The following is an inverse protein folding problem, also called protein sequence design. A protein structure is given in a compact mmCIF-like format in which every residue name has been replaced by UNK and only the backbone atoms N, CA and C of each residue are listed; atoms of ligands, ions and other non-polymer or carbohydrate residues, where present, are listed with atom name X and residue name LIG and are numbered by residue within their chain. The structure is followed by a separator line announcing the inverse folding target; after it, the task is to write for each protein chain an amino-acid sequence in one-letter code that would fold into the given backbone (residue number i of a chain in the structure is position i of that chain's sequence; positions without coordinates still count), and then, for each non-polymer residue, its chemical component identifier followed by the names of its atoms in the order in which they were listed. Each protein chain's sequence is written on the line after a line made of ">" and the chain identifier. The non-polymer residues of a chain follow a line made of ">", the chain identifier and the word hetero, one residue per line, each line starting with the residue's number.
data_IF_991593975049
#
_entry.id   IF_991593975049
#
_cell.length_a   1.000
_cell.length_b   1.000
_cell.length_c   1.000
_cell.angle_alpha   90.00
_cell.angle_beta   90.00
_cell.angle_gamma   90.00
#
_symmetry.space_group_name_H-M   'P 1'
#
loop_
_entity.id
_entity.type
_entity.pdbx_description
1 polymer ?
#
# COMPACT_ATOMS: atom_id res chain seq x y z
N UNK A 1 13.84 -12.53 6.55
CA UNK A 1 13.01 -11.40 6.03
C UNK A 1 14.11 -11.18 4.29
N UNK A 2 13.79 -11.86 3.46
CA UNK A 2 14.81 -11.26 2.17
C UNK A 2 14.01 -9.89 1.73
N UNK A 3 14.95 -8.55 1.27
CA UNK A 3 14.32 -7.75 1.19
C UNK A 3 13.80 -7.71 0.04
N UNK A 4 12.58 -6.87 -0.22
CA UNK A 4 12.03 -7.12 -2.11
C UNK A 4 12.84 -6.09 -2.73
N UNK A 5 13.70 -6.24 -3.47
CA UNK A 5 14.70 -5.36 -4.64
C UNK A 5 13.64 -4.62 -5.61
N UNK A 6 14.43 -3.42 -5.08
CA UNK A 6 13.63 -2.07 -5.77
C UNK A 6 14.13 -1.90 -6.99
N UNK A 7 13.31 -0.89 -7.79
CA UNK A 7 13.78 -0.73 -8.97
C UNK A 7 14.84 0.03 -9.11
N UNK A 8 16.38 -0.28 -9.28
CA UNK A 8 16.94 0.46 -9.45
C UNK A 8 18.17 -0.11 -8.78
N UNK A 9 18.50 -1.33 -8.08
CA UNK A 9 19.69 -1.86 -7.21
C UNK A 9 19.76 -2.01 -6.54
N UNK A 10 18.38 -1.31 -5.59
CA UNK A 10 18.56 -1.31 -3.97
C UNK A 10 17.69 -2.42 -3.29
N UNK A 11 17.24 -2.02 -1.94
CA UNK A 11 15.95 -3.11 -1.89
C UNK A 11 14.98 -2.01 -1.03
N UNK A 12 14.16 -2.69 -0.90
CA UNK A 12 12.70 -1.91 -0.29
C UNK A 12 13.05 -2.86 1.50
N UNK A 13 12.69 -1.35 2.56
CA UNK A 13 12.94 -2.00 3.98
C UNK A 13 11.48 -1.10 4.22
N UNK A 14 10.95 -2.08 4.89
CA UNK A 14 9.88 -1.70 5.94
C UNK A 14 10.04 -1.85 7.32
N UNK A 15 9.73 -0.32 7.39
CA UNK A 15 10.49 0.41 8.63
C UNK A 15 8.93 1.03 9.42
N UNK A 16 8.69 0.49 10.66
CA UNK A 16 7.43 0.93 11.74
C UNK A 16 7.64 2.25 11.96
N UNK A 17 6.26 3.06 11.81
CA UNK A 17 7.05 4.64 11.79
C UNK A 17 7.32 4.64 13.53
N UNK A 18 6.96 4.01 14.43
CA UNK A 18 8.04 4.19 15.78
C UNK A 18 9.59 4.20 16.00
N UNK A 19 9.72 3.34 14.62
CA UNK A 19 11.12 2.78 14.85
C UNK A 19 11.79 3.84 13.72
N UNK A 20 11.18 4.45 13.15
CA UNK A 20 11.78 5.67 11.79
C UNK A 20 12.91 6.41 12.11
N UNK A 21 13.07 7.35 13.51
CA UNK A 21 13.52 8.02 14.24
C UNK A 21 15.51 7.06 14.28
N UNK A 22 15.19 6.14 14.55
CA UNK A 22 16.18 5.52 15.59
C UNK A 22 16.97 4.26 14.05
N UNK A 23 16.10 4.47 12.63
CA UNK A 23 16.40 3.51 11.87
C UNK A 23 17.26 4.53 11.36
N UNK A 24 16.69 6.26 11.00
CA UNK A 24 17.21 7.01 10.49
C UNK A 24 18.87 7.53 10.77
N UNK A 25 18.49 7.27 12.55
CA UNK A 25 19.95 7.85 13.44
C UNK A 25 21.16 6.71 12.67
N UNK A 26 20.53 5.23 13.00
CA UNK A 26 21.71 4.19 12.64
C UNK A 26 21.85 4.25 11.04
N UNK A 27 21.11 4.45 9.74
CA UNK A 27 21.46 4.83 8.95
C UNK A 27 22.71 5.81 8.62
N UNK A 28 22.74 6.80 9.61
CA UNK A 28 23.52 7.90 9.60
C UNK A 28 24.52 7.26 9.99
N UNK A 29 24.91 6.57 11.12
CA UNK A 29 25.62 6.01 11.95
C UNK A 29 26.77 5.24 11.00
N UNK A 30 25.99 4.01 9.78
CA UNK A 30 26.60 3.54 8.88
C UNK A 30 27.46 3.99 7.94
N UNK A 31 26.50 5.51 7.36
CA UNK A 31 26.78 5.45 6.21
C UNK A 31 27.53 6.68 6.18
N UNK A 32 27.90 7.57 7.14
CA UNK A 32 28.08 8.77 7.60
C UNK A 32 26.90 10.30 6.96
N UNK A 33 27.12 11.20 7.80
CA UNK A 33 26.20 12.13 8.00
C UNK A 33 25.35 12.07 6.32
N UNK A 34 24.22 12.77 6.30
CA UNK A 34 23.26 12.38 4.79
C UNK A 34 22.80 14.38 4.85
N UNK A 35 22.75 14.51 3.44
CA UNK A 35 21.92 15.45 2.56
C UNK A 35 20.95 15.10 2.61
N UNK A 36 19.46 16.03 2.91
CA UNK A 36 18.16 15.71 2.88
C UNK A 36 17.63 16.68 1.73
N UNK A 37 16.77 15.77 1.10
CA UNK A 37 16.03 16.48 -0.33
C UNK A 37 14.34 16.16 -0.22
N UNK A 38 13.75 17.07 -0.29
CA UNK A 38 12.36 16.72 -0.56
C UNK A 38 12.29 16.33 -2.06
N UNK A 39 11.17 14.86 -1.72
CA UNK A 39 10.88 14.69 -3.39
C UNK A 39 9.45 14.61 -3.23
N UNK A 40 8.24 14.24 -4.47
CA UNK A 40 6.68 14.52 -4.38
C UNK A 40 6.32 13.66 -3.61
N UNK A 41 7.22 12.05 -3.79
CA UNK A 41 7.08 10.96 -2.96
C UNK A 41 6.99 11.14 -1.23
N UNK A 42 8.12 12.00 -1.21
CA UNK A 42 8.61 11.90 0.10
C UNK A 42 10.14 12.55 0.57
N UNK A 43 11.11 12.32 1.13
CA UNK A 43 12.43 12.43 0.93
C UNK A 43 13.60 11.71 0.45
N UNK A 44 14.31 11.92 0.12
CA UNK A 44 15.97 11.45 -0.39
C UNK A 44 16.86 12.08 0.52
N UNK A 45 17.62 10.53 1.24
CA UNK A 45 18.58 11.29 1.97
C UNK A 45 19.85 10.61 1.21
N UNK A 46 20.99 11.25 0.90
CA UNK A 46 22.32 11.53 0.35
C UNK A 46 23.18 11.19 1.74
N UNK A 47 23.74 10.12 1.99
CA UNK A 47 25.26 9.74 2.95
C UNK A 47 26.36 10.15 2.27
N UNK A 48 27.22 10.46 2.95
CA UNK A 48 28.70 10.59 2.80
C UNK A 48 29.13 9.87 1.64
N UNK A 49 28.92 8.68 2.07
CA UNK A 49 29.60 7.39 1.54
C UNK A 49 28.70 7.33 -0.29
N UNK A 50 27.81 8.28 -0.23
CA UNK A 50 26.63 7.89 -1.30
C UNK A 50 25.64 6.99 -1.42
N UNK A 51 25.59 6.17 -0.36
CA UNK A 51 24.15 5.12 -0.29
C UNK A 51 23.40 6.59 -0.15
N UNK A 52 22.12 5.40 -0.92
CA UNK A 52 20.69 6.33 -0.85
C UNK A 52 19.97 5.75 -0.47
N UNK A 53 18.89 6.51 0.58
CA UNK A 53 17.77 5.98 1.24
C UNK A 53 16.29 6.88 0.95
N UNK A 54 15.76 6.31 -0.22
CA UNK A 54 14.02 6.94 -0.65
C UNK A 54 12.84 6.76 0.40
N UNK A 55 12.57 7.56 1.26
CA UNK A 55 12.18 7.27 1.90
C UNK A 55 10.30 8.00 1.76
N UNK A 56 9.36 6.88 1.35
CA UNK A 56 8.16 7.44 0.79
C UNK A 56 6.97 7.82 2.28
N UNK A 57 6.14 8.98 2.01
CA UNK A 57 6.00 9.17 2.64
C UNK A 57 4.58 8.52 2.25
N UNK A 58 3.60 8.18 3.89
CA UNK A 58 2.59 7.65 3.97
C UNK A 58 1.20 8.10 2.56
N UNK A 59 0.02 7.17 2.19
CA UNK A 59 -0.75 7.90 1.94
C UNK A 59 -1.25 9.24 2.47
N UNK A 60 -2.31 9.99 1.67
CA UNK A 60 -2.35 11.38 2.24
C UNK A 60 -2.25 12.20 3.21
N UNK A 61 -0.38 11.67 3.48
CA UNK A 61 0.32 12.51 4.07
C UNK A 61 0.96 13.78 3.28
N UNK A 62 1.43 15.09 3.61
CA UNK A 62 1.75 15.80 3.28
C UNK A 62 3.17 15.86 2.84
N UNK A 63 3.63 16.44 2.11
CA UNK A 63 5.15 16.46 1.49
C UNK A 63 5.88 17.21 2.57
N UNK A 64 6.99 16.21 3.23
CA UNK A 64 7.93 16.39 4.53
C UNK A 64 9.27 17.83 3.75
N UNK A 65 9.68 18.54 4.14
CA UNK A 65 10.30 19.35 3.64
C UNK A 65 11.92 19.27 4.47
N UNK A 66 11.62 17.86 5.66
CA UNK A 66 12.80 17.35 6.35
C UNK A 66 12.49 16.48 7.28
N UNK A 67 13.60 15.61 7.66
CA UNK A 67 13.22 14.72 8.50
C UNK A 67 12.39 14.71 9.88
N UNK A 68 12.70 15.46 10.64
CA UNK A 68 11.02 16.23 11.67
C UNK A 68 10.18 15.94 11.40
N UNK A 69 10.28 16.93 10.31
CA UNK A 69 8.58 16.77 9.72
C UNK A 69 7.79 15.08 8.92
N UNK A 70 8.85 14.73 8.39
CA UNK A 70 8.80 13.22 7.84
C UNK A 70 8.42 12.22 8.72
N UNK A 71 9.14 11.88 9.94
CA UNK A 71 9.02 11.53 10.98
C UNK A 71 7.36 11.94 11.87
N UNK A 72 7.54 13.08 12.12
CA UNK A 72 6.05 13.60 12.54
C UNK A 72 4.38 13.17 11.98
N UNK A 73 5.03 13.34 10.57
CA UNK A 73 4.28 12.62 9.30
C UNK A 73 3.90 11.33 9.11
N UNK A 74 4.84 10.99 9.70
CA UNK A 74 4.86 9.19 9.59
C UNK A 74 4.15 8.52 10.98
N UNK A 75 3.70 9.19 11.93
CA UNK A 75 3.47 9.24 13.17
C UNK A 75 2.55 9.25 13.46
N UNK A 76 1.63 10.75 12.76
CA UNK A 76 0.44 11.27 12.73
C UNK A 76 -0.95 9.78 12.53
N UNK A 77 -1.45 9.65 13.21
CA UNK A 77 -2.71 8.95 12.90
C UNK A 77 -3.45 9.65 11.85
N UNK A 78 -3.86 8.44 10.86
CA UNK A 78 -4.75 9.41 9.63
C UNK A 78 -5.77 8.20 9.35
N UNK A 79 -7.00 9.35 9.19
CA UNK A 79 -8.34 8.54 8.59
C UNK A 79 -8.22 7.47 7.49
N UNK A 80 -8.38 6.42 6.99
CA UNK A 80 -7.98 6.17 5.75
C UNK A 80 -9.36 5.25 5.37
N UNK A 81 -9.19 5.37 4.04
CA UNK A 81 -10.72 4.45 3.66
C UNK A 81 -9.94 3.23 2.82
N UNK A 82 -10.74 2.12 3.18
CA UNK A 82 -9.99 0.83 2.88
C UNK A 82 -10.96 0.06 2.11
N UNK A 83 -10.55 -0.32 0.76
CA UNK A 83 -11.49 -1.12 0.34
C UNK A 83 -10.83 -2.36 -0.80
N UNK A 84 -11.20 -3.50 -0.66
CA UNK A 84 -10.96 -4.73 -0.91
C UNK A 84 -12.01 -5.17 -1.62
N UNK A 85 -11.32 -5.33 -2.81
CA UNK A 85 -12.51 -5.91 -3.69
C UNK A 85 -11.61 -7.40 -4.64
N UNK A 86 -12.73 -8.38 -4.28
CA UNK A 86 -12.21 -9.43 -5.64
C UNK A 86 -13.58 -9.95 -6.43
N UNK A 87 -13.43 -10.74 -7.19
CA UNK A 87 -14.33 -11.35 -8.29
C UNK A 87 -16.06 -11.42 -7.79
N UNK A 88 -16.33 -11.75 -6.21
CA UNK A 88 -17.95 -12.04 -5.90
C UNK A 88 -17.61 -11.16 -4.26
N UNK A 89 -16.83 -10.23 -4.01
CA UNK A 89 -16.78 -9.65 -2.72
C UNK A 89 -15.97 -8.75 -2.82
N UNK A 90 -17.10 -7.48 -2.01
CA UNK A 90 -16.03 -6.29 -1.54
C UNK A 90 -16.05 -6.25 0.05
N UNK A 91 -15.12 -5.83 0.45
CA UNK A 91 -14.92 -4.99 2.18
C UNK A 91 -14.50 -4.03 1.67
N UNK A 92 -15.68 -2.46 2.62
CA UNK A 92 -15.01 -1.49 2.90
C UNK A 92 -14.92 -1.16 3.98
N UNK A 93 -13.95 -0.10 4.50
CA UNK A 93 -14.10 0.50 6.04
C UNK A 93 -13.36 1.44 5.88
N UNK A 94 -13.30 2.31 7.04
CA UNK A 94 -12.49 3.66 7.82
C UNK A 94 -11.64 2.99 9.08
N UNK A 95 -9.94 2.89 8.27
CA UNK A 95 -9.30 2.86 9.52
C UNK A 95 -8.79 4.48 10.41
N UNK A 96 -9.07 4.86 11.75
CA UNK A 96 -7.68 5.64 12.44
C UNK A 96 -6.86 4.96 12.75
N UNK A 97 -5.55 5.18 12.10
CA UNK A 97 -4.57 4.36 12.85
C UNK A 97 -4.61 3.38 12.80
N UNK A 98 -4.14 2.12 13.95
CA UNK A 98 -4.09 0.86 14.36
C UNK A 98 -5.60 0.36 14.31
N UNK A 99 -6.79 1.48 14.63
CA UNK A 99 -8.38 0.72 14.95
C UNK A 99 -9.19 1.00 13.56
N UNK A 100 -10.29 -0.34 13.43
CA UNK A 100 -11.30 -0.46 11.92
C UNK A 100 -12.60 0.62 12.80
N UNK A 101 -12.54 1.63 12.78
CA UNK A 101 -13.89 2.04 12.98
C UNK A 101 -15.15 1.59 12.30
N UNK A 102 -15.79 1.59 11.13
CA UNK A 102 -16.90 1.37 10.43
C UNK A 102 -16.31 0.62 9.19
N UNK A 103 -17.34 -0.32 9.14
CA UNK A 103 -16.41 -1.83 8.18
C UNK A 103 -17.78 -2.01 7.57
N UNK A 104 -17.95 -2.62 6.37
CA UNK A 104 -18.99 -3.08 5.55
C UNK A 104 -18.45 -4.42 4.85
N UNK A 105 -18.74 -5.60 4.75
CA UNK A 105 -18.47 -6.44 3.85
C UNK A 105 -19.67 -6.95 3.59
N UNK A 106 -19.46 -7.43 1.75
CA UNK A 106 -20.75 -7.91 1.01
C UNK A 106 -20.42 -8.84 0.16
N UNK A 107 -20.65 -9.44 -0.22
CA UNK A 107 -20.45 -10.62 -1.10
C UNK A 107 -21.66 -11.21 -2.44
N UNK A 108 -21.48 -11.25 -2.93
CA UNK A 108 -22.20 -12.12 -4.21
C UNK A 108 -21.65 -13.51 -4.96
N UNK A 109 -22.72 -14.25 -5.41
CA UNK A 109 -22.36 -15.21 -5.81
C UNK A 109 -21.52 -14.76 -7.96
N UNK A 110 -20.35 -15.28 -7.71
CA UNK A 110 -19.93 -15.35 -8.86
C UNK A 110 -19.02 -16.37 -9.24
N UNK A 111 -19.91 -17.66 -10.06
CA UNK A 111 -19.17 -19.17 -10.47
C UNK A 111 -17.92 -18.95 -10.65
N UNK A 112 -17.16 -19.71 -10.00
CA UNK A 112 -15.62 -20.21 -10.53
C UNK A 112 -15.29 -20.94 -11.70
N UNK A 113 -14.13 -20.98 -12.31
CA UNK A 113 -13.42 -21.43 -13.21
C UNK A 113 -13.69 -22.84 -13.28
N UNK A 114 -14.77 -23.64 -14.57
CA UNK A 114 -14.83 -24.44 -15.13
C UNK A 114 -13.20 -25.16 -15.66
N UNK A 115 -13.07 -27.10 -15.18
CA UNK A 115 -11.66 -27.54 -15.45
C UNK A 115 -11.95 -28.13 -17.00
N UNK A 116 -13.10 -28.54 -17.48
CA UNK A 116 -13.45 -29.21 -18.25
C UNK A 116 -13.80 -28.60 -19.79
N UNK A 117 -13.00 -28.82 -20.50
CA UNK A 117 -13.10 -28.22 -22.37
C UNK A 117 -14.16 -28.69 -22.74
N UNK A 118 -15.00 -27.89 -23.72
CA UNK A 118 -16.25 -28.34 -24.53
C UNK A 118 -16.63 -27.01 -24.54
N UNK A 119 -18.24 -27.77 -25.74
CA UNK A 119 -18.58 -26.37 -26.37
C UNK A 119 -19.47 -25.46 -25.49
N UNK A 120 -19.65 -26.01 -24.12
CA UNK A 120 -20.32 -25.42 -23.09
C UNK A 120 -19.59 -24.56 -22.19
N UNK A 121 -18.26 -23.93 -22.57
CA UNK A 121 -17.44 -23.50 -21.89
C UNK A 121 -17.55 -22.00 -21.96
N UNK A 122 -18.06 -21.49 -22.91
CA UNK A 122 -18.45 -19.87 -23.97
C UNK A 122 -19.43 -19.46 -23.08
N UNK A 123 -20.17 -20.18 -22.81
CA UNK A 123 -21.34 -19.93 -22.26
C UNK A 123 -21.03 -19.36 -20.32
N UNK A 124 -20.46 -20.86 -19.63
CA UNK A 124 -19.41 -20.47 -18.59
C UNK A 124 -18.86 -19.15 -18.29
N UNK A 125 -17.95 -18.84 -19.02
CA UNK A 125 -17.51 -17.75 -19.31
C UNK A 125 -18.41 -16.60 -19.00
N UNK A 126 -19.18 -16.67 -20.20
CA UNK A 126 -20.22 -15.43 -20.16
C UNK A 126 -20.69 -15.37 -19.33
N UNK A 127 -21.47 -16.22 -18.33
CA UNK A 127 -21.93 -15.78 -16.88
C UNK A 127 -21.44 -15.89 -16.39
N UNK A 128 -20.15 -16.13 -15.75
CA UNK A 128 -19.44 -15.88 -14.67
C UNK A 128 -19.06 -14.01 -14.91
N UNK A 129 -18.63 -13.50 -16.53
CA UNK A 129 -18.68 -12.07 -16.54
C UNK A 129 -19.38 -11.31 -16.52
N UNK A 130 -20.59 -11.82 -16.96
CA UNK A 130 -22.29 -11.18 -16.25
C UNK A 130 -22.05 -10.98 -14.68
N UNK A 131 -21.91 -12.34 -14.02
CA UNK A 131 -21.98 -12.19 -12.32
C UNK A 131 -21.05 -11.44 -12.12
N UNK A 132 -20.13 -11.39 -12.48
CA UNK A 132 -18.75 -10.61 -11.41
C UNK A 132 -18.85 -9.13 -11.92
N UNK A 133 -19.49 -8.12 -13.68
CA UNK A 133 -19.89 -7.16 -13.57
C UNK A 133 -21.26 -6.55 -13.05
N UNK A 134 -22.14 -7.37 -12.67
CA UNK A 134 -22.75 -6.84 -11.94
C UNK A 134 -22.60 -6.89 -10.30
N UNK A 135 -22.23 -8.08 -9.74
CA UNK A 135 -21.26 -7.79 -8.32
C UNK A 135 -20.74 -6.74 -8.30
N UNK A 136 -19.27 -5.95 -9.19
CA UNK A 136 -18.99 -4.71 -9.48
C UNK A 136 -19.92 -3.52 -8.97
N UNK A 137 -20.88 -3.65 -9.86
CA UNK A 137 -21.87 -2.53 -10.19
C UNK A 137 -22.47 -2.23 -8.66
N UNK A 138 -23.32 -3.61 -8.06
CA UNK A 138 -23.84 -3.20 -7.00
C UNK A 138 -22.77 -3.15 -5.74
N UNK A 139 -21.69 -3.60 -5.82
CA UNK A 139 -20.70 -2.83 -4.79
C UNK A 139 -19.87 -1.73 -4.61
N UNK A 140 -20.38 -1.02 -6.22
CA UNK A 140 -20.02 0.47 -6.00
C UNK A 140 -21.02 1.21 -5.04
N UNK A 141 -22.65 1.11 -4.90
CA UNK A 141 -22.95 1.55 -4.19
C UNK A 141 -23.60 1.28 -2.79
N UNK A 142 -22.32 0.66 -2.03
CA UNK A 142 -22.01 0.13 -0.76
C UNK A 142 -21.82 0.80 0.04
#
# INVERSE_FOLDING_TARGET
>A
MSGRPAAGGGRWVEVDPDRLSRWLAGFAERHGGYAVAAVPEGLSLTAEDGTVAQCHAPPGAAVAADVPGFVAAATQPRRLGLLLARQGAVAVGIASGAALGVSKVDSRYVQGRTAAGGWSQQRFARRRGNQAKAAAGEAADL
#
